data_IF_025185034156
#
_entry.id   IF_025185034156
#
_cell.length_a   1.000
_cell.length_b   1.000
_cell.length_c   1.000
_cell.angle_alpha   90.00
_cell.angle_beta   90.00
_cell.angle_gamma   90.00
#
_symmetry.space_group_name_H-M   'P 1'
#
loop_
_entity.id
_entity.type
_entity.pdbx_description
1 polymer ?
#
# COMPACT_ATOMS: atom_id res chain seq x y z
N UNK A 1 -6.65 -17.90 -1.31
CA UNK A 1 -7.10 -18.85 0.26
C UNK A 1 -6.36 -18.57 1.23
N UNK A 2 -5.46 -17.87 1.72
CA UNK A 2 -4.74 -17.81 2.98
C UNK A 2 -5.52 -16.33 3.63
N UNK A 3 -5.89 -15.57 2.77
CA UNK A 3 -6.41 -14.10 3.96
C UNK A 3 -8.01 -14.24 4.46
N UNK A 4 -8.88 -15.37 3.86
CA UNK A 4 -10.10 -15.60 4.38
C UNK A 4 -9.66 -17.04 5.66
N UNK A 5 -8.49 -17.34 4.99
CA UNK A 5 -8.87 -17.91 6.75
C UNK A 5 -8.01 -17.31 7.86
N UNK A 6 -6.83 -16.06 7.34
CA UNK A 6 -6.93 -15.02 8.32
C UNK A 6 -7.68 -14.34 8.99
N UNK A 7 -8.87 -14.09 8.48
CA UNK A 7 -10.05 -12.96 9.09
C UNK A 7 -10.86 -14.08 9.47
N UNK A 8 -10.82 -15.35 9.46
CA UNK A 8 -11.69 -16.31 10.17
C UNK A 8 -11.01 -16.78 11.30
N UNK A 9 -9.52 -16.85 11.34
CA UNK A 9 -9.28 -16.97 12.67
C UNK A 9 -9.15 -16.01 13.55
N UNK A 10 -8.84 -14.49 12.90
CA UNK A 10 -9.11 -13.13 13.86
C UNK A 10 -10.72 -13.59 14.58
N UNK A 11 -11.66 -13.88 13.96
CA UNK A 11 -12.82 -13.71 14.18
C UNK A 11 -13.01 -14.31 14.70
N UNK A 12 -12.83 -15.71 14.92
CA UNK A 12 -12.53 -16.95 16.28
C UNK A 12 -12.36 -16.33 17.32
N UNK A 13 -10.80 -16.58 17.25
CA UNK A 13 -10.17 -16.16 18.12
C UNK A 13 -10.44 -14.87 18.92
N UNK A 14 -10.45 -13.77 18.30
CA UNK A 14 -10.75 -12.45 19.33
C UNK A 14 -12.20 -12.20 19.38
N UNK A 15 -12.90 -12.39 18.99
CA UNK A 15 -14.28 -12.47 19.15
C UNK A 15 -15.00 -13.61 20.89
N UNK A 16 -13.93 -14.80 20.54
CA UNK A 16 -14.39 -15.61 21.42
C UNK A 16 -13.85 -14.97 22.84
N UNK A 17 -12.92 -14.06 23.18
CA UNK A 17 -12.25 -13.47 24.08
C UNK A 17 -13.60 -13.08 24.66
N UNK A 18 -13.29 -13.42 26.46
CA UNK A 18 -14.53 -12.66 27.44
C UNK A 18 -13.66 -11.59 27.43
N UNK A 19 -13.81 -10.12 27.30
CA UNK A 19 -12.60 -9.04 27.42
C UNK A 19 -13.85 -7.85 26.52
N UNK A 20 -13.24 -6.75 27.39
CA UNK A 20 -14.13 -5.61 27.01
C UNK A 20 -13.90 -5.75 25.35
N UNK A 21 -15.05 -4.69 24.53
CA UNK A 21 -14.94 -4.79 23.15
C UNK A 21 -13.82 -3.76 22.63
N UNK A 22 -13.62 -2.58 23.43
CA UNK A 22 -12.60 -1.92 23.14
C UNK A 22 -11.37 -2.81 22.86
N UNK A 23 -10.59 -3.90 23.91
CA UNK A 23 -9.67 -4.56 23.60
C UNK A 23 -10.10 -5.29 22.35
N UNK A 24 -11.15 -5.75 22.29
CA UNK A 24 -11.05 -6.65 20.80
C UNK A 24 -10.81 -5.82 20.10
N UNK A 25 -11.64 -4.26 19.51
CA UNK A 25 -10.66 -3.67 18.47
C UNK A 25 -9.33 -3.04 18.43
N UNK A 26 -8.74 -3.11 19.69
CA UNK A 26 -7.06 -3.08 19.83
C UNK A 26 -6.56 -4.28 19.11
N UNK A 27 -6.86 -5.13 19.77
CA UNK A 27 -6.28 -6.24 18.84
C UNK A 27 -6.63 -7.02 17.17
N UNK A 28 -7.62 -6.46 17.14
CA UNK A 28 -7.73 -6.65 15.56
C UNK A 28 -7.05 -5.43 14.59
N UNK A 29 -6.83 -4.17 15.26
CA UNK A 29 -6.23 -2.89 14.96
C UNK A 29 -4.70 -3.42 14.56
N UNK A 30 -4.22 -3.73 16.16
CA UNK A 30 -2.37 -4.46 16.00
C UNK A 30 -3.05 -5.63 14.77
N UNK A 31 -3.33 -6.32 14.51
CA UNK A 31 -3.24 -7.28 13.22
C UNK A 31 -3.83 -6.85 12.02
N UNK A 32 -4.40 -6.22 11.84
CA UNK A 32 -4.58 -5.36 10.80
C UNK A 32 -3.63 -4.01 10.21
N UNK A 33 -3.36 -3.78 11.40
CA UNK A 33 -1.53 -2.75 10.90
C UNK A 33 -0.68 -4.03 10.76
N UNK A 34 -0.67 -4.53 11.03
CA UNK A 34 1.07 -5.52 10.73
C UNK A 34 0.39 -6.16 9.39
N UNK A 35 -0.66 -6.40 9.23
CA UNK A 35 -1.03 -6.87 7.35
C UNK A 35 -0.72 -5.89 6.66
N UNK A 36 -1.22 -4.48 6.87
CA UNK A 36 -0.84 -3.61 6.48
C UNK A 36 0.31 -3.07 6.19
N UNK A 37 1.21 -3.35 7.02
CA UNK A 37 2.53 -2.73 6.72
C UNK A 37 3.62 -3.81 6.03
N UNK A 38 3.11 -5.16 6.65
CA UNK A 38 3.44 -6.53 5.12
C UNK A 38 2.90 -6.22 3.87
N UNK A 39 1.76 -5.55 3.32
CA UNK A 39 1.34 -5.50 2.54
C UNK A 39 2.42 -4.39 1.67
N UNK A 40 2.43 -3.03 2.58
CA UNK A 40 3.21 -2.14 2.40
C UNK A 40 4.94 -2.44 1.78
N UNK A 41 5.31 -3.24 2.84
CA UNK A 41 7.14 -3.92 2.83
C UNK A 41 6.90 -4.46 1.24
N UNK A 42 5.66 -5.64 1.24
CA UNK A 42 5.53 -6.16 -0.40
C UNK A 42 5.52 -5.22 -1.73
N UNK A 43 5.36 -3.89 -1.79
CA UNK A 43 5.23 -2.94 -2.58
C UNK A 43 6.54 -2.12 -2.47
N UNK A 44 6.95 -1.87 -1.48
CA UNK A 44 8.55 -1.06 -1.44
C UNK A 44 9.25 -1.33 -0.21
N UNK A 45 9.44 -2.62 -0.06
CA UNK A 45 10.45 -3.02 0.92
C UNK A 45 11.72 -3.99 0.06
N UNK A 46 12.72 -4.26 0.37
CA UNK A 46 14.15 -4.50 -0.11
C UNK A 46 13.78 -6.06 -0.58
N UNK A 47 12.99 -6.95 -0.61
CA UNK A 47 12.88 -8.41 -0.59
C UNK A 47 12.35 -8.80 -2.06
N UNK A 48 11.55 -7.93 -2.23
CA UNK A 48 11.03 -7.73 -3.80
C UNK A 48 11.92 -6.97 -4.76
N UNK A 49 12.62 -7.40 -5.62
CA UNK A 49 13.39 -6.25 -6.51
C UNK A 49 13.25 -5.34 -7.45
N UNK A 50 11.77 -5.99 -7.92
CA UNK A 50 10.83 -5.09 -9.03
C UNK A 50 9.40 -5.77 -9.21
N UNK A 51 8.19 -5.11 -9.60
CA UNK A 51 6.78 -5.75 -9.60
C UNK A 51 6.12 -4.79 -10.39
N UNK A 52 5.57 -5.42 -10.90
CA UNK A 52 4.58 -4.22 -11.84
C UNK A 52 3.19 -4.02 -11.58
N UNK A 53 2.52 -3.33 -12.63
CA UNK A 53 0.69 -2.62 -12.20
C UNK A 53 0.32 -4.04 -11.57
N UNK A 54 0.15 -4.96 -12.38
CA UNK A 54 -0.94 -6.32 -12.16
C UNK A 54 -0.64 -6.47 -10.45
N UNK A 55 0.40 -6.72 -9.89
CA UNK A 55 0.75 -6.99 -8.96
C UNK A 55 0.34 -6.29 -7.56
N UNK A 56 0.31 -5.19 -7.89
CA UNK A 56 -0.15 -4.02 -7.18
C UNK A 56 -1.90 -4.00 -7.21
N UNK A 57 -2.61 -4.24 -8.53
CA UNK A 57 -3.92 -4.12 -8.19
C UNK A 57 -4.37 -5.53 -7.44
N UNK A 58 -3.87 -6.74 -7.34
CA UNK A 58 -3.74 -7.84 -6.78
C UNK A 58 -4.10 -7.60 -5.14
N UNK A 59 -2.68 -6.73 -4.89
CA UNK A 59 -3.23 -6.20 -3.87
C UNK A 59 -3.95 -5.30 -2.94
N UNK A 60 -4.55 -4.76 -3.96
CA UNK A 60 -5.52 -3.73 -4.17
C UNK A 60 -6.86 -4.54 -3.75
N UNK A 61 -7.06 -6.00 -4.29
CA UNK A 61 -8.59 -6.64 -4.37
C UNK A 61 -7.78 -7.37 -3.02
N UNK A 62 -6.90 -7.83 -2.47
CA UNK A 62 -7.21 -8.02 -1.22
C UNK A 62 -7.42 -7.28 -0.13
N UNK A 63 -7.03 -6.22 -0.39
CA UNK A 63 -7.60 -5.02 0.57
C UNK A 63 -9.08 -4.69 0.75
N UNK A 64 -9.36 -4.96 -0.67
CA UNK A 64 -10.64 -4.69 -0.19
C UNK A 64 -11.74 -5.54 0.24
N UNK A 65 -10.80 -7.38 -0.08
CA UNK A 65 -11.26 -8.14 0.65
C UNK A 65 -11.45 -8.25 1.95
N UNK A 66 -10.12 -7.81 2.41
CA UNK A 66 -10.27 -7.16 4.36
C UNK A 66 -11.21 -6.11 4.27
N UNK A 67 -11.34 -5.33 4.16
CA UNK A 67 -12.07 -3.97 4.37
C UNK A 67 -13.73 -4.48 4.87
N UNK A 68 -13.99 -5.49 3.26
CA UNK A 68 -15.29 -5.55 3.36
C UNK A 68 -15.74 -6.85 4.46
N UNK A 69 -14.50 -7.84 4.86
CA UNK A 69 -15.22 -8.63 6.00
C UNK A 69 -15.10 -7.73 7.22
N UNK A 70 -14.28 -6.61 6.93
CA UNK A 70 -14.14 -5.74 8.41
C UNK A 70 -15.46 -5.31 8.79
N UNK A 71 -16.54 -4.82 7.35
CA UNK A 71 -17.70 -4.18 7.80
C UNK A 71 -18.64 -5.35 7.59
N UNK A 72 -18.44 -6.61 7.60
CA UNK A 72 -19.46 -7.38 7.58
C UNK A 72 -19.43 -8.00 9.00
N UNK A 73 -18.21 -7.87 9.84
CA UNK A 73 -18.23 -8.01 11.10
C UNK A 73 -18.44 -6.68 12.83
N UNK A 74 -18.93 -5.79 11.51
CA UNK A 74 -19.04 -4.67 12.16
C UNK A 74 -17.87 -4.17 12.78
N UNK A 75 -16.83 -3.98 12.15
CA UNK A 75 -15.65 -3.22 12.92
C UNK A 75 -14.75 -2.35 11.47
N UNK A 76 -16.23 -2.15 10.35
CA UNK A 76 -15.83 -1.35 9.28
C UNK A 76 -14.80 -0.07 9.65
N UNK A 77 -14.51 0.62 10.90
CA UNK A 77 -13.84 1.86 11.21
C UNK A 77 -12.49 1.60 11.65
N UNK A 78 -12.23 -0.36 11.43
CA UNK A 78 -10.76 -0.01 11.78
C UNK A 78 -9.90 -0.67 9.74
N UNK A 79 -10.70 -0.15 9.05
CA UNK A 79 -10.01 -0.27 7.85
C UNK A 79 -9.57 0.68 7.25
N UNK A 80 -9.45 2.16 8.00
CA UNK A 80 -8.31 3.45 7.76
C UNK A 80 -6.85 3.45 7.92
N UNK A 81 -6.74 1.45 8.97
CA UNK A 81 -5.35 1.32 8.82
C UNK A 81 -4.34 0.65 7.53
N UNK A 82 -5.59 0.79 6.44
CA UNK A 82 -5.33 0.47 4.61
C UNK A 82 -5.08 1.90 4.21
N UNK A 83 -5.50 3.19 4.66
CA UNK A 83 -5.79 4.48 4.10
C UNK A 83 -3.83 4.73 3.38
N UNK A 84 -2.58 4.66 4.02
CA UNK A 84 -1.67 5.17 3.61
C UNK A 84 -1.32 3.61 2.12
N UNK A 85 -1.57 2.42 2.24
CA UNK A 85 -1.21 1.48 1.32
C UNK A 85 -1.85 1.94 0.22
N UNK A 86 -3.43 1.84 0.10
CA UNK A 86 -4.32 2.54 -0.69
C UNK A 86 -3.58 3.83 -1.76
N UNK A 87 -3.51 4.93 -0.68
CA UNK A 87 -3.23 5.90 -1.72
C UNK A 87 -1.83 5.62 -2.43
N UNK A 88 -1.00 5.24 -1.69
CA UNK A 88 0.13 5.07 -2.36
C UNK A 88 0.43 4.31 -3.59
N UNK A 89 -0.54 3.03 -3.37
CA UNK A 89 -0.43 2.23 -4.56
C UNK A 89 -1.65 2.90 -6.05
N UNK A 90 -2.36 3.91 -5.36
CA UNK A 90 -3.11 4.14 -6.13
C UNK A 90 -2.59 5.55 -7.08
N UNK A 91 -1.50 5.94 -6.88
CA UNK A 91 -0.89 7.29 -7.49
C UNK A 91 -0.30 6.62 -8.68
N UNK A 92 0.28 5.34 -9.11
CA UNK A 92 1.26 4.71 -10.05
C UNK A 92 -0.04 4.24 -10.60
N UNK A 93 -0.81 3.31 -10.30
CA UNK A 93 -2.12 3.00 -11.42
C UNK A 93 -2.95 4.41 -11.71
N UNK A 94 -3.43 5.08 -11.38
CA UNK A 94 -3.82 6.56 -11.61
C UNK A 94 -3.15 7.43 -12.79
N UNK A 95 -1.50 7.23 -12.30
CA UNK A 95 -0.98 8.28 -13.39
C UNK A 95 -1.02 9.56 -12.29
N UNK A 96 -1.13 9.82 -11.54
CA UNK A 96 -1.49 10.41 -11.07
C UNK A 96 -0.02 11.34 -10.11
N UNK A 97 1.15 10.96 -10.74
CA UNK A 97 2.44 11.45 -9.24
C UNK A 97 2.58 12.68 -9.79
N UNK A 98 2.30 13.26 -10.68
CA UNK A 98 2.47 14.57 -10.95
C UNK A 98 1.67 15.94 -9.82
N UNK A 99 0.13 15.33 -9.68
CA UNK A 99 -0.69 15.86 -8.63
C UNK A 99 0.31 15.87 -7.42
N UNK A 100 0.49 14.38 -7.04
CA UNK A 100 0.75 14.21 -5.76
C UNK A 100 2.42 15.33 -5.26
N UNK A 101 3.22 16.05 -6.98
CA UNK A 101 4.62 16.40 -6.48
C UNK A 101 4.24 18.02 -6.04
N UNK A 102 2.99 18.18 -5.93
CA UNK A 102 1.85 19.93 -5.97
C UNK A 102 1.97 19.66 -4.57
N UNK A 103 2.82 20.87 -3.49
CA UNK A 103 2.55 20.65 -2.17
C UNK A 103 1.02 21.15 -1.73
N UNK A 104 0.62 21.67 -2.10
CA UNK A 104 -0.97 21.53 -1.49
C UNK A 104 -1.94 20.31 -1.51
N UNK A 105 -1.73 19.59 -2.94
CA UNK A 105 -2.09 18.44 -2.75
C UNK A 105 -1.67 17.42 -2.17
N UNK A 106 -0.81 17.27 -2.15
CA UNK A 106 -0.01 16.38 -1.14
C UNK A 106 -0.58 16.51 0.19
N UNK A 107 -0.28 18.08 0.56
CA UNK A 107 -1.12 17.85 2.15
C UNK A 107 -2.67 17.80 2.32
N UNK A 108 -3.48 17.91 1.31
CA UNK A 108 -4.73 18.08 1.17
C UNK A 108 -5.21 15.95 0.95
N UNK A 109 -4.71 15.58 -0.15
CA UNK A 109 -5.32 14.28 -0.94
C UNK A 109 -4.71 13.49 -0.41
N UNK A 110 -3.15 13.64 0.12
CA UNK A 110 -2.24 12.74 0.44
C UNK A 110 -1.59 12.82 1.61
N UNK A 111 -1.88 13.02 2.15
CA UNK A 111 -1.32 13.09 3.45
C UNK A 111 -0.87 11.77 4.18
N UNK A 112 -1.62 10.88 4.02
CA UNK A 112 -1.30 9.92 4.71
C UNK A 112 0.17 9.17 3.81
N UNK A 113 0.14 9.67 2.60
CA UNK A 113 0.96 9.08 1.77
C UNK A 113 2.86 9.33 2.25
N UNK A 114 3.51 8.34 2.61
CA UNK A 114 4.91 8.51 2.79
C UNK A 114 5.70 8.65 1.51
N UNK A 115 6.28 9.64 1.74
CA UNK A 115 7.65 9.81 0.14
C UNK A 115 8.44 8.75 -0.48
N UNK A 116 8.87 8.41 0.83
CA UNK A 116 9.84 7.60 0.31
C UNK A 116 9.30 5.95 0.09
N UNK A 117 8.73 5.46 0.63
CA UNK A 117 7.35 4.14 0.38
C UNK A 117 6.72 4.27 -1.33
N UNK A 118 6.39 5.31 -1.54
CA UNK A 118 6.27 6.12 -3.23
C UNK A 118 6.78 5.67 -4.04
N UNK A 119 8.54 6.22 -3.29
CA UNK A 119 9.54 6.27 -4.15
C UNK A 119 10.05 5.22 -4.68
N UNK A 120 10.21 4.17 -3.39
CA UNK A 120 10.68 2.68 -3.67
C UNK A 120 9.62 2.17 -4.89
N UNK A 121 7.89 2.14 -4.64
CA UNK A 121 6.96 2.01 -5.12
C UNK A 121 7.56 1.80 -6.80
N UNK A 122 7.78 3.20 -6.92
CA UNK A 122 8.02 3.62 -8.74
C UNK A 122 9.46 3.34 -9.14
N UNK A 123 9.94 3.21 -8.11
CA UNK A 123 11.51 2.56 -8.50
C UNK A 123 11.48 0.69 -8.90
N UNK A 124 10.57 0.46 -8.05
CA UNK A 124 10.78 -1.10 -8.28
C UNK A 124 9.54 -1.34 -10.10
N UNK A 125 8.79 -0.76 -10.00
CA UNK A 125 7.95 -0.23 -11.47
C UNK A 125 8.74 0.03 -12.51
N UNK A 126 9.54 0.93 -12.09
CA UNK A 126 10.74 1.52 -13.24
C UNK A 126 11.69 0.43 -13.43
N UNK A 127 12.20 -0.39 -12.47
CA UNK A 127 13.34 -1.68 -13.34
C UNK A 127 12.87 -2.87 -13.87
N UNK A 128 11.06 -2.76 -13.43
CA UNK A 128 10.62 -4.16 -14.11
C UNK A 128 10.23 -3.57 -15.69
N UNK A 129 9.90 -2.11 -15.96
CA UNK A 129 9.81 -1.91 -17.17
C UNK A 129 11.04 -1.87 -18.35
N UNK A 130 12.00 -1.65 -17.59
CA UNK A 130 13.50 -1.54 -17.80
C UNK A 130 14.01 -3.17 -18.22
N UNK A 131 13.17 -4.48 -17.77
CA UNK A 131 13.53 -5.22 -18.46
C UNK A 131 12.88 -5.91 -19.48
N UNK A 132 11.42 -4.95 -19.76
CA UNK A 132 10.69 -5.66 -20.87
C UNK A 132 11.69 -5.39 -22.18
N UNK A 133 11.26 -5.89 -23.31
CA UNK A 133 11.69 -5.92 -24.81
C UNK A 133 11.34 -5.20 -25.70
N UNK A 134 9.74 -5.00 -25.36
CA UNK A 134 8.68 -3.77 -26.13
C UNK A 134 9.36 -2.29 -25.72
N UNK A 135 9.42 -1.36 -26.34
CA UNK A 135 9.77 -0.34 -26.49
C UNK A 135 8.38 0.63 -25.43
N UNK A 136 7.62 0.17 -25.31
CA UNK A 136 6.47 1.32 -24.52
C UNK A 136 6.73 0.74 -22.92
N UNK A 137 6.90 -0.70 -23.12
CA UNK A 137 6.76 -0.60 -21.76
C UNK A 137 8.31 -0.31 -20.89
N UNK A 138 9.95 -0.01 -21.88
CA UNK A 138 10.67 0.52 -21.70
C UNK A 138 10.73 2.16 -21.13
N UNK A 139 9.64 2.56 -22.16
CA UNK A 139 9.51 4.34 -21.98
C UNK A 139 8.71 4.47 -20.76
N UNK A 140 7.92 3.50 -20.60
CA UNK A 140 7.04 3.42 -19.02
C UNK A 140 7.68 3.42 -17.85
N UNK A 141 8.56 2.68 -17.63
CA UNK A 141 9.92 2.21 -16.87
C UNK A 141 10.73 3.64 -16.83
N UNK A 142 11.24 3.84 -17.88
CA UNK A 142 11.96 5.23 -17.83
C UNK A 142 11.06 6.61 -17.15
N UNK A 143 10.03 6.37 -17.67
CA UNK A 143 8.75 7.68 -16.97
C UNK A 143 8.78 7.26 -15.27
N UNK A 144 8.92 6.10 -14.94
CA UNK A 144 8.52 5.61 -13.70
C UNK A 144 9.56 5.87 -12.57
N UNK A 145 10.70 5.78 -13.22
CA UNK A 145 12.66 6.00 -12.58
C UNK A 145 12.31 7.91 -12.58
N UNK A 146 11.90 8.57 -13.66
CA UNK A 146 11.62 9.80 -13.54
C UNK A 146 10.84 10.29 -12.59
N UNK A 147 9.69 9.66 -12.43
CA UNK A 147 8.82 10.04 -11.21
C UNK A 147 9.52 10.02 -9.78
N UNK A 148 10.15 8.50 -9.97
CA UNK A 148 11.07 8.02 -8.48
C UNK A 148 12.00 8.93 -7.70
N UNK A 149 12.66 9.79 -9.07
CA UNK A 149 13.59 10.87 -8.80
C UNK A 149 12.70 12.15 -8.33
N UNK A 150 12.39 12.72 -8.75
CA UNK A 150 11.12 13.79 -9.00
C UNK A 150 10.56 14.02 -7.25
N UNK A 151 9.96 12.50 -6.68
CA UNK A 151 9.43 11.98 -5.41
C UNK A 151 10.26 11.98 -4.37
N UNK A 152 11.82 11.36 -4.84
CA UNK A 152 12.49 11.19 -4.04
C UNK A 152 13.69 12.97 -3.25
N UNK A 153 13.63 13.85 -4.38
CA UNK A 153 14.25 15.16 -4.70
C UNK A 153 12.73 16.37 -3.67
N UNK A 154 11.65 15.55 -3.55
CA UNK A 154 10.88 16.49 -2.33
C UNK A 154 11.31 16.17 -1.01
N UNK A 155 12.25 15.08 -0.74
CA UNK A 155 12.48 14.18 0.35
C UNK A 155 13.79 13.89 1.02
N UNK A 156 14.90 15.12 1.03
CA UNK A 156 15.75 14.65 1.20
C UNK A 156 16.70 14.18 1.64
N UNK A 157 15.69 13.63 2.97
CA UNK A 157 16.55 13.24 4.61
C UNK A 157 16.52 12.40 4.64
N UNK A 158 15.92 11.14 4.51
CA UNK A 158 15.89 9.69 5.43
C UNK A 158 17.17 8.47 4.64
N UNK A 159 18.04 9.39 3.87
CA UNK A 159 19.08 8.13 3.47
C UNK A 159 20.17 7.50 4.74
N UNK A 160 19.54 8.44 6.18
CA UNK A 160 20.21 7.48 7.36
C UNK A 160 19.50 6.50 8.22
#
# INVERSE_FOLDING_TARGET
>A
MYLYELVNWLTTVVDSLVIKESYKDEAYKGALTYIADCLMNFLGGRDIPMLNENAISNILIDVDFLEDELKRIGRGHLASVFTELRLTASIPLNNTVQEYLVSGNRQSSYAAVKAKRLQALLDKLGKYGSQLRDAASREQGEKRRKEADAVGRIFPGDNR
#
